data_IF_763061675556
#
_entry.id   IF_763061675556
#
_cell.length_a   1.000
_cell.length_b   1.000
_cell.length_c   1.000
_cell.angle_alpha   90.00
_cell.angle_beta   90.00
_cell.angle_gamma   90.00
#
_symmetry.space_group_name_H-M   'P 1'
#
loop_
_entity.id
_entity.type
_entity.pdbx_description
1 polymer ?
#
# COMPACT_ATOMS: atom_id res chain seq x y z
N UNK A 1 12.34 -32.44 22.98
CA UNK A 1 11.46 -32.63 21.50
C UNK A 1 10.82 -32.32 21.33
N UNK A 2 10.54 -31.21 19.98
CA UNK A 2 9.89 -30.30 19.60
C UNK A 2 8.72 -30.84 19.05
N UNK A 3 7.70 -30.03 20.24
CA UNK A 3 6.25 -31.12 19.30
C UNK A 3 6.13 -30.59 18.04
N UNK A 4 5.20 -31.81 17.17
CA UNK A 4 5.16 -31.29 15.46
C UNK A 4 3.43 -30.83 15.75
N UNK A 5 3.54 -29.98 16.62
CA UNK A 5 2.01 -29.33 17.57
C UNK A 5 2.80 -28.21 17.28
N UNK A 6 1.77 -26.81 16.56
CA UNK A 6 1.17 -24.94 17.20
C UNK A 6 0.38 -25.37 18.41
N UNK A 7 0.52 -24.83 19.32
CA UNK A 7 -0.28 -24.25 20.72
C UNK A 7 -1.02 -22.87 20.52
N UNK A 8 -2.03 -22.64 20.41
CA UNK A 8 -2.92 -21.22 20.41
C UNK A 8 -3.76 -21.09 21.55
N UNK A 9 -3.86 -20.12 21.95
CA UNK A 9 -4.63 -19.46 23.12
C UNK A 9 -5.20 -18.04 22.96
N UNK A 10 -6.52 -18.22 23.80
CA UNK A 10 -7.38 -17.57 23.20
C UNK A 10 -7.93 -16.68 24.33
N UNK A 11 -8.51 -15.34 24.66
CA UNK A 11 -8.98 -14.67 25.48
C UNK A 11 -10.79 -15.27 25.47
N UNK A 12 -11.15 -14.43 26.79
CA UNK A 12 -12.51 -14.45 26.76
C UNK A 12 -14.08 -14.53 25.68
N UNK A 13 -13.41 -13.52 24.76
CA UNK A 13 -14.14 -13.49 23.69
C UNK A 13 -13.50 -13.66 22.30
N UNK A 14 -12.57 -15.31 22.53
CA UNK A 14 -11.93 -15.54 21.23
C UNK A 14 -10.81 -14.58 20.51
N UNK A 15 -10.49 -13.59 20.99
CA UNK A 15 -9.39 -13.05 20.31
C UNK A 15 -8.21 -14.26 20.59
N UNK A 16 -7.45 -14.34 19.96
CA UNK A 16 -5.69 -14.74 19.49
C UNK A 16 -5.08 -14.29 20.60
N UNK A 17 -4.44 -14.59 21.64
CA UNK A 17 -3.74 -13.83 22.68
C UNK A 17 -2.10 -14.52 22.63
N UNK A 18 -2.32 -15.92 22.09
CA UNK A 18 -0.80 -16.15 21.70
C UNK A 18 -1.22 -17.60 21.04
N UNK A 19 0.26 -17.59 19.99
CA UNK A 19 0.49 -18.78 19.41
C UNK A 19 2.27 -19.19 19.28
N UNK A 20 1.95 -20.91 19.70
CA UNK A 20 3.38 -21.02 19.81
C UNK A 20 3.60 -21.72 18.85
N UNK A 21 4.86 -21.64 17.89
CA UNK A 21 5.34 -22.85 16.52
C UNK A 21 5.81 -24.39 17.40
N UNK A 22 5.74 -25.41 16.37
CA UNK A 22 6.44 -26.76 16.79
C UNK A 22 7.97 -26.45 17.53
N UNK A 23 8.41 -25.61 16.66
CA UNK A 23 10.11 -24.70 17.52
C UNK A 23 10.08 -23.91 18.27
N UNK A 24 9.10 -23.75 19.52
CA UNK A 24 8.56 -23.03 20.40
C UNK A 24 8.74 -21.61 20.46
N UNK A 25 8.92 -21.38 18.93
CA UNK A 25 8.97 -19.81 18.59
C UNK A 25 7.09 -19.27 19.22
N UNK A 26 7.18 -18.34 20.31
CA UNK A 26 5.97 -17.55 20.75
C UNK A 26 5.63 -16.48 20.51
N UNK A 27 4.40 -15.96 20.09
CA UNK A 27 3.90 -14.58 19.67
C UNK A 27 2.97 -14.81 20.84
N UNK A 28 2.80 -13.07 21.35
CA UNK A 28 1.86 -12.99 21.73
C UNK A 28 1.32 -11.48 21.64
N UNK A 29 -0.07 -11.45 22.00
CA UNK A 29 -0.46 -10.29 21.50
C UNK A 29 -1.77 -10.01 22.49
N UNK A 30 -1.84 -9.02 22.88
CA UNK A 30 -3.09 -7.44 23.17
C UNK A 30 -3.82 -6.68 22.43
N UNK A 31 -5.35 -6.74 23.27
CA UNK A 31 -6.55 -6.17 22.27
C UNK A 31 -6.76 -4.90 23.19
N UNK A 32 -7.57 -4.08 22.88
CA UNK A 32 -8.54 -3.31 23.47
C UNK A 32 -9.70 -3.60 23.58
N UNK A 33 -10.75 -2.60 23.94
CA UNK A 33 -12.13 -3.09 24.41
C UNK A 33 -12.89 -2.79 23.09
N UNK A 34 -12.38 -3.27 21.98
CA UNK A 34 -13.11 -3.57 20.59
C UNK A 34 -12.60 -4.31 19.96
N UNK A 35 -11.90 -5.33 20.77
CA UNK A 35 -11.05 -6.39 19.98
C UNK A 35 -10.26 -5.70 18.79
N UNK A 36 -9.55 -5.18 18.75
CA UNK A 36 -8.46 -4.20 17.74
C UNK A 36 -6.99 -4.62 18.82
N UNK A 37 -6.36 -5.41 17.93
CA UNK A 37 -5.16 -5.88 18.39
C UNK A 37 -4.15 -4.40 18.57
N UNK A 38 -3.75 -4.69 19.78
CA UNK A 38 -3.28 -3.10 20.29
C UNK A 38 -1.68 -2.90 20.36
N UNK A 39 -1.03 -4.44 20.84
CA UNK A 39 0.42 -5.13 21.00
C UNK A 39 0.79 -6.37 20.13
N UNK A 40 1.65 -6.34 19.69
CA UNK A 40 2.30 -7.89 18.91
C UNK A 40 3.70 -7.81 20.06
N UNK A 41 3.87 -9.08 20.64
CA UNK A 41 5.24 -9.05 20.83
C UNK A 41 5.66 -10.50 20.26
N UNK A 42 6.88 -10.23 19.81
CA UNK A 42 7.48 -11.68 18.71
C UNK A 42 8.20 -12.70 19.57
N UNK A 43 9.00 -13.72 19.39
CA UNK A 43 9.68 -14.80 19.89
C UNK A 43 11.00 -14.10 20.49
N UNK A 44 11.12 -13.48 20.50
CA UNK A 44 12.69 -12.09 20.80
C UNK A 44 12.81 -11.48 21.44
N UNK A 45 10.72 -11.06 21.99
CA UNK A 45 10.39 -10.09 23.25
C UNK A 45 10.54 -8.87 22.55
N UNK A 46 10.80 -8.35 21.36
CA UNK A 46 10.60 -7.54 20.75
C UNK A 46 8.80 -7.25 20.61
N UNK A 47 8.91 -5.79 20.62
CA UNK A 47 7.05 -5.44 20.64
C UNK A 47 6.93 -4.16 19.58
N UNK A 48 5.67 -4.35 19.10
CA UNK A 48 4.92 -3.63 18.00
C UNK A 48 3.63 -2.82 18.80
N UNK A 49 3.63 -2.28 19.01
CA UNK A 49 2.14 -1.53 19.34
C UNK A 49 1.33 -0.45 18.43
N UNK A 50 0.03 -0.62 18.41
CA UNK A 50 -0.89 -0.17 17.69
C UNK A 50 -1.99 0.67 18.64
N UNK A 51 -2.21 1.44 18.48
CA UNK A 51 -3.05 2.51 18.83
C UNK A 51 -4.37 2.84 17.82
N UNK A 52 -5.21 2.86 17.90
CA UNK A 52 -6.67 3.73 17.19
C UNK A 52 -7.11 4.22 17.98
N UNK A 53 -7.85 5.31 17.53
CA UNK A 53 -8.73 6.07 17.40
C UNK A 53 -10.24 5.52 17.52
N UNK A 54 -11.37 6.05 18.18
CA UNK A 54 -12.37 5.61 18.92
C UNK A 54 -13.08 5.30 17.54
N UNK A 55 -12.88 5.77 16.40
CA UNK A 55 -13.22 5.21 15.01
C UNK A 55 -13.07 4.26 14.47
N UNK A 56 -11.94 3.60 15.21
CA UNK A 56 -11.17 2.38 14.61
C UNK A 56 -10.01 2.17 14.17
N UNK A 57 -9.99 3.95 13.43
CA UNK A 57 -8.34 3.86 12.38
C UNK A 57 -7.13 4.49 13.74
N UNK A 58 -6.16 3.22 12.96
CA UNK A 58 -4.96 3.34 13.58
C UNK A 58 -4.35 5.10 13.24
N UNK A 59 -3.72 5.52 14.55
CA UNK A 59 -3.49 6.90 14.76
C UNK A 59 -1.95 6.79 14.95
N UNK A 60 -1.35 5.98 15.74
CA UNK A 60 0.38 5.58 16.07
C UNK A 60 0.68 4.08 15.98
N UNK A 61 1.76 3.93 15.05
CA UNK A 61 2.44 2.48 14.91
C UNK A 61 4.00 2.84 16.10
N UNK A 62 3.91 1.79 16.97
CA UNK A 62 5.60 2.19 17.41
C UNK A 62 6.00 0.60 17.18
N UNK A 63 7.09 0.85 16.80
CA UNK A 63 7.79 -0.03 16.63
C UNK A 63 9.22 -0.94 17.37
N UNK A 64 9.60 -1.76 17.62
CA UNK A 64 10.46 -2.33 18.55
C UNK A 64 11.59 -1.55 18.82
N UNK A 65 11.91 -0.60 18.11
CA UNK A 65 12.64 0.36 18.71
C UNK A 65 12.14 1.34 19.53
N UNK A 66 11.13 1.42 19.43
CA UNK A 66 10.34 2.88 20.13
C UNK A 66 10.13 3.62 18.91
N UNK A 67 10.37 3.62 17.86
CA UNK A 67 10.23 4.59 17.31
C UNK A 67 8.52 4.42 16.73
N UNK A 68 8.10 5.95 16.56
CA UNK A 68 7.21 6.36 16.54
C UNK A 68 6.29 6.44 15.01
N UNK A 69 5.38 6.03 14.13
CA UNK A 69 4.56 6.24 12.89
C UNK A 69 3.12 6.98 13.10
N UNK A 70 3.13 7.97 12.76
CA UNK A 70 1.14 9.08 13.38
C UNK A 70 0.94 8.42 11.90
N UNK A 71 -0.43 8.61 11.80
CA UNK A 71 -1.37 8.56 10.89
C UNK A 71 -2.56 9.71 10.79
N UNK A 72 -3.20 10.74 10.21
CA UNK A 72 -4.04 11.18 9.66
C UNK A 72 -4.81 10.77 8.91
N UNK A 73 -5.90 11.36 9.40
CA UNK A 73 -7.28 11.04 8.23
C UNK A 73 -8.12 12.09 7.51
N UNK A 74 -8.44 11.66 6.99
CA UNK A 74 -10.01 12.34 6.26
C UNK A 74 -10.82 12.61 6.93
N UNK A 75 -12.77 12.69 6.75
CA UNK A 75 -13.69 12.44 6.69
C UNK A 75 -14.11 11.57 6.02
N UNK A 76 -13.51 10.87 5.06
CA UNK A 76 -14.01 9.59 4.49
C UNK A 76 -12.92 8.47 5.29
N UNK A 77 -11.84 8.35 5.94
CA UNK A 77 -11.13 7.50 6.50
C UNK A 77 -9.96 7.26 5.56
N UNK A 78 -9.34 8.68 4.59
CA UNK A 78 -8.14 7.75 3.84
C UNK A 78 -7.54 8.57 4.42
N UNK A 79 -6.42 8.02 4.44
CA UNK A 79 -4.92 8.47 4.79
C UNK A 79 -4.28 9.84 4.23
N UNK A 80 -4.36 11.49 4.91
CA UNK A 80 -4.16 12.55 4.79
C UNK A 80 -2.64 12.73 4.87
N UNK A 81 -1.96 11.95 5.95
CA UNK A 81 -0.94 12.20 6.48
C UNK A 81 0.10 10.87 6.87
N UNK A 82 1.40 10.86 6.99
CA UNK A 82 1.94 9.88 7.89
C UNK A 82 3.36 10.17 7.79
N UNK A 83 3.46 10.15 9.18
CA UNK A 83 4.65 11.11 9.79
C UNK A 83 5.44 10.11 10.53
N UNK A 84 6.74 9.26 10.04
CA UNK A 84 7.63 8.01 9.72
C UNK A 84 8.87 9.14 10.48
N UNK A 85 9.30 8.36 11.18
CA UNK A 85 11.30 8.89 11.67
C UNK A 85 11.85 8.36 10.40
N UNK A 86 11.88 6.95 9.80
CA UNK A 86 12.27 6.74 8.80
C UNK A 86 12.61 7.42 7.05
N UNK A 87 11.00 8.47 6.99
CA UNK A 87 11.06 8.47 5.66
C UNK A 87 10.33 9.69 5.58
N UNK A 88 10.45 10.65 7.18
CA UNK A 88 9.88 12.31 7.12
C UNK A 88 8.23 11.84 7.21
N UNK A 89 7.62 13.36 7.26
CA UNK A 89 6.22 13.17 7.06
C UNK A 89 5.64 13.26 5.14
N UNK A 90 5.37 12.12 5.09
CA UNK A 90 4.24 12.64 3.36
C UNK A 90 2.92 13.10 3.93
N UNK A 91 2.47 14.17 3.05
CA UNK A 91 1.30 14.15 2.18
C UNK A 91 0.54 13.49 1.14
N UNK A 92 -0.72 13.18 1.48
CA UNK A 92 -1.63 12.85 0.41
C UNK A 92 -2.82 13.18 0.15
N UNK A 93 -3.04 13.25 -0.66
CA UNK A 93 -4.53 14.04 -1.29
C UNK A 93 -4.72 13.22 -2.29
N UNK A 94 -6.63 13.28 -2.38
CA UNK A 94 -7.36 12.20 -3.57
C UNK A 94 -8.38 13.01 -4.15
N UNK A 95 -8.56 12.59 -5.56
CA UNK A 95 -9.81 13.20 -5.86
C UNK A 95 -11.09 12.77 -5.68
N UNK A 96 -12.51 13.11 -6.35
CA UNK A 96 -13.33 12.75 -5.60
C UNK A 96 -14.07 11.75 -5.47
N UNK A 97 -12.84 10.91 -6.80
CA UNK A 97 -13.02 9.05 -6.65
C UNK A 97 -12.20 7.98 -5.44
N UNK A 98 -11.89 9.17 -4.57
CA UNK A 98 -10.87 8.29 -3.85
C UNK A 98 -9.80 7.80 -4.09
N UNK A 99 -8.95 8.15 -5.53
CA UNK A 99 -7.60 7.53 -5.72
C UNK A 99 -6.90 8.64 -5.20
N UNK A 100 -5.46 8.47 -5.30
CA UNK A 100 -4.26 9.15 -4.91
C UNK A 100 -4.21 10.23 -5.64
N UNK A 101 -4.72 11.59 -5.54
CA UNK A 101 -4.05 12.43 -6.70
C UNK A 101 -2.84 13.06 -6.33
N UNK A 102 -2.29 13.18 -5.38
CA UNK A 102 -0.58 13.77 -5.02
C UNK A 102 0.15 13.02 -3.45
N UNK A 103 1.15 12.55 -3.93
CA UNK A 103 2.05 12.27 -2.57
C UNK A 103 2.94 13.27 -2.44
N UNK A 104 3.57 13.93 -1.59
CA UNK A 104 4.21 14.80 -1.14
C UNK A 104 4.99 14.47 -0.07
N UNK A 105 6.81 13.84 -0.31
CA UNK A 105 7.71 13.84 0.51
C UNK A 105 8.05 14.74 1.74
N UNK A 106 9.09 14.05 2.19
CA UNK A 106 9.14 14.77 3.39
C UNK A 106 10.49 15.64 3.16
N UNK A 107 10.64 15.56 1.67
CA UNK A 107 11.54 16.35 0.95
C UNK A 107 11.36 16.96 -0.01
N UNK A 108 10.09 17.33 0.54
CA UNK A 108 9.13 18.20 -0.66
C UNK A 108 8.73 18.12 -2.45
N UNK A 109 9.25 16.68 -2.85
CA UNK A 109 8.76 16.04 -4.01
C UNK A 109 7.60 15.63 -3.90
N UNK A 110 6.77 16.16 -5.34
CA UNK A 110 5.40 16.08 -5.15
C UNK A 110 5.51 14.73 -6.02
N UNK A 111 4.71 13.85 -5.98
CA UNK A 111 4.54 12.66 -7.07
C UNK A 111 2.90 12.97 -7.36
N UNK A 112 2.09 13.06 -8.51
CA UNK A 112 0.92 13.57 -8.96
C UNK A 112 0.41 12.39 -9.87
N UNK A 113 -0.78 12.07 -9.54
CA UNK A 113 -1.58 10.64 -10.21
C UNK A 113 -2.58 11.24 -10.73
N UNK A 114 -3.03 10.84 -12.31
CA UNK A 114 -4.00 11.11 -13.22
C UNK A 114 -5.16 10.00 -13.30
N UNK A 115 -5.99 9.94 -13.81
CA UNK A 115 -7.16 8.88 -13.60
C UNK A 115 -7.74 8.86 -14.59
N UNK A 116 -8.50 7.83 -15.75
CA UNK A 116 -9.26 7.90 -16.41
C UNK A 116 -10.66 7.27 -15.70
N UNK A 117 -11.88 7.71 -16.81
CA UNK A 117 -13.50 7.26 -15.73
C UNK A 117 -13.46 6.04 -15.18
N UNK A 118 -12.25 4.92 -15.60
CA UNK A 118 -12.52 3.63 -14.95
C UNK A 118 -11.76 3.22 -13.86
N UNK A 119 -10.98 4.35 -13.28
CA UNK A 119 -10.38 4.76 -11.82
C UNK A 119 -8.23 4.10 -12.42
N UNK A 120 -8.41 4.17 -13.66
CA UNK A 120 -7.08 2.97 -13.97
C UNK A 120 -6.00 4.56 -14.23
N UNK A 121 -4.57 4.32 -13.78
CA UNK A 121 -3.65 5.29 -13.74
C UNK A 121 -3.21 5.73 -15.52
N UNK A 122 -3.50 6.90 -16.14
CA UNK A 122 -3.18 7.72 -17.10
C UNK A 122 -1.95 8.26 -17.28
N UNK A 123 -1.24 8.84 -15.85
CA UNK A 123 -0.24 9.82 -16.23
C UNK A 123 0.53 9.36 -14.50
N UNK A 124 1.85 9.66 -14.07
CA UNK A 124 2.17 9.76 -13.08
C UNK A 124 3.74 10.57 -13.39
N UNK A 125 3.38 12.07 -12.61
CA UNK A 125 3.85 13.23 -13.15
C UNK A 125 4.74 13.69 -11.53
N UNK A 126 6.03 13.97 -11.60
CA UNK A 126 6.57 14.21 -10.76
C UNK A 126 7.27 16.15 -10.85
N UNK A 127 7.13 16.85 -9.58
CA UNK A 127 7.21 18.20 -9.69
C UNK A 127 8.96 18.43 -9.76
N UNK A 128 9.62 17.24 -9.67
CA UNK A 128 10.76 18.03 -10.08
C UNK A 128 11.33 18.17 -11.66
N UNK A 129 12.15 19.15 -11.88
CA UNK A 129 12.23 19.81 -13.04
C UNK A 129 12.83 18.79 -13.59
N UNK A 130 12.81 18.75 -15.55
CA UNK A 130 13.53 17.89 -16.25
C UNK A 130 12.79 16.34 -16.23
N UNK A 131 11.95 15.93 -15.02
CA UNK A 131 11.25 14.52 -15.20
C UNK A 131 10.49 14.67 -16.08
N UNK A 132 10.52 13.87 -16.96
CA UNK A 132 9.22 13.54 -17.94
C UNK A 132 7.91 12.90 -17.26
N UNK A 133 6.72 13.06 -17.39
CA UNK A 133 5.58 12.11 -17.04
C UNK A 133 5.71 11.07 -17.82
N UNK A 134 4.98 9.94 -16.65
CA UNK A 134 5.28 8.59 -17.04
C UNK A 134 3.39 8.27 -17.43
N UNK A 135 3.27 7.97 -18.67
CA UNK A 135 2.09 7.75 -19.55
C UNK A 135 1.60 6.46 -19.22
N UNK A 136 0.49 6.16 -19.16
CA UNK A 136 -0.24 4.46 -19.10
C UNK A 136 -1.57 4.62 -20.58
N UNK A 137 -0.93 3.56 -21.48
CA UNK A 137 -2.56 3.14 -22.03
C UNK A 137 -3.19 2.00 -22.03
N UNK A 138 -4.12 1.91 -21.50
CA UNK A 138 -5.37 0.57 -21.95
C UNK A 138 -5.87 0.45 -23.19
N UNK A 139 -6.18 -0.86 -23.46
CA UNK A 139 -7.37 -1.25 -24.35
C UNK A 139 -8.50 -1.02 -23.89
N UNK A 140 -9.28 -0.37 -24.73
CA UNK A 140 -10.78 0.05 -24.16
C UNK A 140 -11.58 -1.53 -24.45
N UNK A 141 -12.78 -1.64 -23.72
CA UNK A 141 -13.89 -2.31 -23.36
C UNK A 141 -14.62 -2.44 -24.61
N UNK A 142 -14.61 -1.38 -25.72
CA UNK A 142 -15.37 -0.87 -27.18
C UNK A 142 -14.57 -2.03 -28.25
N UNK A 143 -12.84 -2.32 -27.84
CA UNK A 143 -12.28 -3.39 -28.79
C UNK A 143 -13.20 -4.41 -28.75
N UNK A 144 -12.38 -5.14 -29.61
CA UNK A 144 -12.82 -6.76 -29.70
C UNK A 144 -12.65 -7.53 -28.71
N UNK A 145 -11.56 -7.21 -28.15
CA UNK A 145 -11.21 -8.09 -27.28
C UNK A 145 -10.64 -7.37 -26.00
N UNK A 146 -10.94 -5.65 -25.53
CA UNK A 146 -10.70 -5.14 -24.91
C UNK A 146 -11.30 -5.32 -23.88
N UNK A 147 -10.48 -5.91 -22.53
CA UNK A 147 -10.85 -6.12 -20.93
C UNK A 147 -10.00 -4.70 -20.43
N UNK A 148 -9.49 -3.62 -20.51
CA UNK A 148 -8.60 -2.98 -19.72
C UNK A 148 -7.21 -3.20 -19.52
N UNK A 149 -6.20 -4.04 -20.55
CA UNK A 149 -5.49 -4.07 -20.18
C UNK A 149 -3.92 -2.96 -20.55
N UNK A 150 -3.22 -3.09 -20.14
CA UNK A 150 -1.98 -2.03 -20.43
C UNK A 150 -1.15 -2.35 -21.72
N UNK A 151 -1.93 -1.42 -22.31
CA UNK A 151 -1.53 -1.70 -24.21
C UNK A 151 0.15 -0.64 -24.23
N UNK A 152 -0.19 0.28 -22.93
CA UNK A 152 1.73 1.88 -23.61
C UNK A 152 2.22 1.73 -22.42
N UNK A 153 3.41 1.86 -21.75
CA UNK A 153 3.92 2.86 -20.61
C UNK A 153 4.78 3.38 -21.88
N UNK A 154 4.90 5.03 -21.36
CA UNK A 154 5.85 5.79 -21.81
C UNK A 154 6.64 6.99 -21.07
N UNK A 155 7.67 6.60 -20.72
CA UNK A 155 8.62 6.93 -19.39
C UNK A 155 9.36 8.50 -20.14
N UNK A 156 8.78 8.98 -20.95
CA UNK A 156 9.47 10.30 -21.24
C UNK A 156 10.90 9.69 -22.17
N UNK A 157 11.90 8.51 -22.08
CA UNK A 157 13.09 8.05 -23.20
C UNK A 157 12.77 7.21 -24.21
N UNK A 158 11.32 6.45 -23.88
CA UNK A 158 10.66 5.49 -24.82
C UNK A 158 9.18 5.31 -24.36
N UNK A 159 8.80 4.33 -25.65
CA UNK A 159 7.41 4.00 -25.29
C UNK A 159 7.46 2.39 -25.31
N UNK A 160 7.14 1.69 -24.08
CA UNK A 160 6.79 -0.03 -24.45
C UNK A 160 5.67 -0.01 -24.77
N UNK A 161 5.14 -0.93 -25.33
CA UNK A 161 3.96 -1.29 -25.95
C UNK A 161 3.61 -2.69 -26.14
N UNK A 162 2.51 -2.87 -25.41
CA UNK A 162 1.86 -4.60 -25.45
C UNK A 162 0.22 -4.66 -26.55
N UNK A 163 0.90 -5.95 -26.93
CA UNK A 163 -0.06 -6.61 -27.60
C UNK A 163 -0.34 -7.81 -27.01
N UNK A 164 -2.01 -8.38 -27.36
CA UNK A 164 -2.38 -9.16 -26.59
C UNK A 164 -3.43 -9.95 -27.41
N UNK A 165 -3.38 -11.29 -27.28
CA UNK A 165 -4.00 -12.24 -27.81
C UNK A 165 -6.07 -11.98 -27.62
N UNK A 166 -6.18 -12.95 -28.71
CA UNK A 166 -8.11 -12.60 -28.09
C UNK A 166 -8.36 -13.81 -26.97
N UNK A 167 -7.47 -14.13 -26.41
CA UNK A 167 -7.72 -15.05 -25.00
C UNK A 167 -7.43 -13.99 -24.05
N UNK A 168 -6.77 -13.29 -23.91
CA UNK A 168 -5.79 -12.35 -22.91
C UNK A 168 -4.42 -12.75 -22.61
N UNK A 169 -3.76 -13.44 -23.28
CA UNK A 169 -2.34 -13.58 -23.40
C UNK A 169 -1.63 -12.55 -24.18
N UNK A 170 -0.78 -11.82 -23.53
CA UNK A 170 0.87 -11.49 -24.04
C UNK A 170 1.16 -12.00 -25.34
N UNK A 171 0.75 -11.59 -26.21
CA UNK A 171 1.42 -11.78 -27.43
C UNK A 171 3.00 -11.10 -28.11
N UNK A 172 2.83 -9.81 -27.43
CA UNK A 172 4.24 -9.06 -27.74
C UNK A 172 4.35 -8.04 -27.09
N UNK A 173 5.64 -7.56 -26.68
CA UNK A 173 6.08 -6.38 -26.16
C UNK A 173 7.54 -5.38 -27.23
N UNK A 174 7.31 -4.35 -27.01
CA UNK A 174 7.87 -3.44 -28.40
C UNK A 174 8.45 -2.44 -27.08
N UNK A 175 9.83 -2.00 -27.68
CA UNK A 175 10.84 -0.77 -27.04
C UNK A 175 10.77 0.33 -28.35
N UNK A 176 10.63 1.54 -28.29
CA UNK A 176 11.10 2.36 -29.27
C UNK A 176 11.31 4.21 -28.26
N UNK A 177 12.74 4.19 -28.29
CA UNK A 177 13.08 5.40 -28.09
C UNK A 177 12.53 6.59 -28.48
N UNK A 178 12.48 7.64 -27.70
CA UNK A 178 12.12 9.18 -28.41
C UNK A 178 13.07 8.98 -29.39
N UNK A 179 13.28 10.23 -30.09
CA UNK A 179 14.39 10.12 -30.73
C UNK A 179 14.60 11.73 -30.73
#
# INVERSE_FOLDING_TARGET
>A
AYSNQSSFSYDVVANLIQETSPSGNTHSYKYDGFHHRTQTTDPLGKVTQVLYKDTGDVYRVSDPRSRLTYYSYNGFGEVTQVRSPDTGTTDITYDEAGNVATRKTAKGQTTSYSYDALNRIIETSSDVAGESPILYGYDEATSPYGIGRLTSVDDGNGVRRFGYTPEGWLAYETWETHG
#
